data_IF_665950633256
#
_entry.id   IF_665950633256
#
_cell.length_a   1.000
_cell.length_b   1.000
_cell.length_c   1.000
_cell.angle_alpha   90.00
_cell.angle_beta   90.00
_cell.angle_gamma   90.00
#
_symmetry.space_group_name_H-M   'P 1'
#
loop_
_entity.id
_entity.type
_entity.pdbx_description
1 polymer ?
#
# COMPACT_ATOMS: atom_id res chain seq x y z
N UNK A 1 7.62 0.77 -15.01
CA UNK A 1 6.77 0.37 -16.43
C UNK A 1 5.52 0.61 -16.30
N UNK A 2 5.17 1.77 -17.03
CA UNK A 2 3.77 2.59 -16.93
C UNK A 2 3.06 1.69 -17.12
N UNK A 3 1.96 0.63 -17.65
CA UNK A 3 1.61 0.04 -17.96
C UNK A 3 0.42 -0.71 -17.60
N UNK A 4 0.83 -0.90 -15.91
CA UNK A 4 -0.50 -1.05 -15.60
C UNK A 4 -0.37 -0.15 -13.95
N UNK A 5 -0.17 0.42 -14.05
CA UNK A 5 -0.36 2.03 -12.58
C UNK A 5 -1.77 2.36 -13.50
N UNK A 6 -2.05 2.92 -15.01
CA UNK A 6 -3.03 3.48 -14.97
C UNK A 6 -4.34 2.30 -14.68
N UNK A 7 -4.30 1.67 -15.65
CA UNK A 7 -5.39 0.23 -15.10
C UNK A 7 -5.96 -0.16 -13.52
N UNK A 8 -4.57 0.55 -13.00
CA UNK A 8 -4.47 -0.09 -11.27
C UNK A 8 -5.54 1.20 -10.71
N UNK A 9 -4.88 2.31 -11.12
CA UNK A 9 -5.55 3.52 -10.79
C UNK A 9 -7.54 3.79 -11.11
N UNK A 10 -7.38 3.38 -11.98
CA UNK A 10 -9.23 2.99 -12.66
C UNK A 10 -9.52 2.08 -11.85
N UNK A 11 -9.41 0.84 -11.60
CA UNK A 11 -9.87 -0.36 -10.42
C UNK A 11 -9.92 0.50 -9.23
N UNK A 12 -8.77 1.46 -8.72
CA UNK A 12 -9.18 2.02 -7.34
C UNK A 12 -9.96 3.22 -7.39
N UNK A 13 -10.61 3.80 -8.49
CA UNK A 13 -11.76 4.53 -8.54
C UNK A 13 -13.00 4.31 -8.95
N UNK A 14 -12.91 3.02 -9.93
CA UNK A 14 -14.42 2.12 -10.05
C UNK A 14 -14.48 0.97 -8.89
N UNK A 15 -13.95 0.88 -7.77
CA UNK A 15 -14.12 -0.30 -6.93
C UNK A 15 -14.04 0.23 -5.47
N UNK A 16 -12.74 0.83 -5.30
CA UNK A 16 -12.34 1.60 -4.50
C UNK A 16 -13.18 3.22 -3.36
N UNK A 17 -13.62 3.64 -4.79
CA UNK A 17 -14.32 5.12 -4.82
C UNK A 17 -13.17 6.08 -4.67
N UNK A 18 -11.87 5.93 -4.96
CA UNK A 18 -10.93 6.34 -4.77
C UNK A 18 -10.04 7.38 -6.35
N UNK A 19 -10.49 8.18 -6.50
CA UNK A 19 -10.76 8.72 -7.72
C UNK A 19 -9.25 10.31 -7.28
N UNK A 20 -8.38 9.56 -8.07
CA UNK A 20 -6.82 9.83 -8.06
C UNK A 20 -7.22 11.75 -8.36
N UNK A 21 -6.23 12.73 -7.35
CA UNK A 21 -6.24 13.37 -8.09
C UNK A 21 -4.78 14.37 -7.84
N UNK A 22 -4.04 14.60 -8.55
CA UNK A 22 -2.35 14.48 -8.90
C UNK A 22 -2.35 16.19 -7.75
N UNK A 23 -3.35 16.78 -7.59
CA UNK A 23 -2.76 18.45 -6.90
C UNK A 23 -3.14 17.83 -5.20
N UNK A 24 -4.20 16.97 -5.04
CA UNK A 24 -4.27 16.77 -3.40
C UNK A 24 -3.00 15.91 -3.15
N UNK A 25 -2.24 16.62 -2.02
CA UNK A 25 -0.95 15.66 -1.97
C UNK A 25 -1.69 14.08 -0.95
N UNK A 26 -2.49 13.99 -0.11
CA UNK A 26 -3.31 13.14 0.12
C UNK A 26 -3.39 11.89 -0.51
N UNK A 27 -3.81 12.04 -1.77
CA UNK A 27 -4.43 11.23 -3.13
C UNK A 27 -3.00 10.82 -3.55
N UNK A 28 -1.78 11.51 -3.86
CA UNK A 28 -0.30 10.86 -4.11
C UNK A 28 -0.10 9.83 -3.03
N UNK A 29 -0.48 10.39 -1.75
CA UNK A 29 -0.11 9.58 -0.26
C UNK A 29 -0.69 7.88 -0.34
N UNK A 30 -1.79 8.35 -0.71
CA UNK A 30 -2.76 7.41 -0.50
C UNK A 30 -2.79 5.99 -1.97
N UNK A 31 -2.31 6.76 -2.67
CA UNK A 31 -1.85 6.16 -3.99
C UNK A 31 -0.56 5.56 -4.04
N UNK A 32 0.23 5.85 -3.11
CA UNK A 32 1.87 5.18 -2.79
C UNK A 32 2.00 4.16 -1.66
N UNK A 33 0.60 4.32 -0.99
CA UNK A 33 0.27 3.24 0.14
C UNK A 33 -0.66 2.19 -0.71
N UNK A 34 -1.84 2.19 -1.30
CA UNK A 34 -2.16 1.22 -2.17
C UNK A 34 -1.35 0.37 -3.43
N UNK A 35 -0.74 1.08 -3.82
CA UNK A 35 0.40 0.42 -5.02
C UNK A 35 1.79 -0.59 -3.86
N UNK A 36 2.07 -0.28 -2.63
CA UNK A 36 2.63 -0.39 -1.69
C UNK A 36 1.87 -1.82 -1.45
N UNK A 37 0.65 -1.45 -1.08
CA UNK A 37 -0.15 -2.85 -0.12
C UNK A 37 -0.82 -3.86 -1.39
N UNK A 38 -0.95 -3.30 -2.58
CA UNK A 38 -1.11 -4.73 -3.64
C UNK A 38 -0.50 -5.80 -3.85
N UNK A 39 1.18 -5.51 -3.82
CA UNK A 39 2.36 -6.35 -3.70
C UNK A 39 2.14 -7.78 -2.73
N UNK A 40 1.12 -7.44 -1.93
CA UNK A 40 1.20 -8.85 -0.72
C UNK A 40 -0.23 -9.51 -1.10
N UNK A 41 -0.79 -9.01 -2.26
CA UNK A 41 -1.72 -9.34 -3.44
C UNK A 41 -1.61 -9.98 -4.72
N UNK A 42 -0.03 -10.32 -4.96
CA UNK A 42 0.59 -10.62 -6.09
C UNK A 42 0.34 -9.31 -6.62
N UNK A 43 -0.23 -8.18 -6.84
CA UNK A 43 0.04 -6.97 -8.03
C UNK A 43 1.77 -6.98 -8.51
N UNK A 44 2.45 -7.17 -9.13
CA UNK A 44 3.74 -7.21 -9.43
C UNK A 44 4.00 -5.79 -10.53
N UNK A 45 4.29 -4.72 -9.72
CA UNK A 45 4.40 -3.32 -10.65
C UNK A 45 5.63 -2.97 -10.84
N UNK A 46 6.30 -3.56 -9.97
CA UNK A 46 8.25 -3.63 -10.01
C UNK A 46 8.84 -2.07 -9.58
N UNK A 47 8.48 -1.60 -8.60
CA UNK A 47 8.57 -0.32 -8.32
C UNK A 47 9.57 -0.67 -6.68
N UNK A 48 10.59 -0.25 -6.70
CA UNK A 48 11.39 -0.35 -5.17
C UNK A 48 11.13 0.75 -4.17
N UNK A 49 10.84 0.58 -3.24
CA UNK A 49 10.79 1.63 -2.04
C UNK A 49 11.75 2.02 -0.90
N UNK A 50 11.73 2.83 -0.74
CA UNK A 50 12.39 3.43 1.27
C UNK A 50 11.60 3.91 1.74
N UNK A 51 12.01 3.52 3.51
CA UNK A 51 11.04 4.16 3.96
C UNK A 51 11.31 5.93 4.39
N UNK A 52 10.77 6.20 4.34
CA UNK A 52 10.45 7.94 4.77
C UNK A 52 9.37 7.85 6.11
N UNK A 53 9.61 9.27 6.81
CA UNK A 53 8.33 9.65 7.80
C UNK A 53 6.96 8.85 7.59
N UNK A 54 6.65 9.13 6.00
CA UNK A 54 4.96 8.58 5.86
C UNK A 54 4.77 7.26 4.88
N UNK A 55 6.10 6.78 5.75
CA UNK A 55 5.92 5.04 5.48
C UNK A 55 7.09 4.50 4.08
N UNK A 56 6.56 3.48 3.49
CA UNK A 56 7.11 3.09 2.18
C UNK A 56 7.01 4.12 0.67
N UNK A 57 8.10 4.92 0.53
CA UNK A 57 7.52 5.35 -0.46
C UNK A 57 8.81 5.27 -1.86
N UNK A 58 7.94 5.19 -3.05
CA UNK A 58 8.69 4.96 -4.63
C UNK A 58 8.51 6.53 -5.11
N UNK A 59 9.89 7.10 -5.60
CA UNK A 59 10.03 8.13 -6.20
C UNK A 59 9.20 7.74 -7.93
N UNK A 60 9.79 6.70 -8.30
CA UNK A 60 9.49 6.44 -9.86
C UNK A 60 8.19 5.84 -9.98
N UNK A 61 7.41 5.32 -9.34
CA UNK A 61 5.76 5.21 -9.42
C UNK A 61 5.37 7.05 -9.01
N UNK A 62 6.01 8.01 -8.15
CA UNK A 62 5.75 9.27 -8.19
C UNK A 62 6.01 10.18 -9.58
N UNK A 63 6.76 9.76 -10.62
CA UNK A 63 7.55 10.23 -11.98
C UNK A 63 6.19 9.52 -12.41
N UNK A 64 5.76 8.28 -12.70
CA UNK A 64 4.81 7.67 -13.36
C UNK A 64 3.45 7.99 -13.13
N UNK A 65 2.86 8.56 -11.91
CA UNK A 65 1.32 8.80 -11.76
C UNK A 65 1.37 10.49 -12.29
N UNK A 66 2.62 11.69 -11.95
CA UNK A 66 2.68 12.68 -12.60
C UNK A 66 2.84 12.76 -14.23
N UNK A 67 3.11 11.99 -14.69
CA UNK A 67 2.97 11.43 -16.12
C UNK A 67 1.95 11.03 -16.70
N UNK A 68 1.17 10.33 -16.22
CA UNK A 68 0.25 9.58 -16.20
C UNK A 68 -1.66 10.38 -15.80
N UNK A 69 -1.23 11.72 -14.98
CA UNK A 69 -2.43 12.28 -14.37
C UNK A 69 -3.33 13.01 -15.97
N UNK A 70 -2.53 13.60 -16.91
CA UNK A 70 -3.22 14.11 -17.75
C UNK A 70 -3.82 13.30 -18.46
N UNK A 71 -3.82 11.67 -18.63
CA UNK A 71 -4.34 10.85 -19.29
C UNK A 71 -5.32 9.65 -18.03
N UNK A 72 -5.34 10.03 -16.73
CA UNK A 72 -6.18 9.71 -16.42
C UNK A 72 -7.65 10.07 -16.10
N UNK A 73 -8.33 10.81 -16.73
CA UNK A 73 -10.18 11.15 -16.81
C UNK A 73 -10.24 10.86 -18.56
N UNK A 74 -9.27 10.38 -19.53
CA UNK A 74 -9.66 9.91 -20.65
C UNK A 74 -9.23 8.43 -20.71
N UNK A 75 -9.22 7.73 -19.39
CA UNK A 75 -9.20 6.05 -19.29
C UNK A 75 -10.15 5.36 -19.65
N UNK A 76 -10.67 5.01 -21.01
CA UNK A 76 -11.71 3.98 -21.01
C UNK A 76 -11.84 2.74 -21.39
N UNK A 77 -10.32 2.34 -20.92
CA UNK A 77 -10.25 0.69 -21.25
C UNK A 77 -10.66 0.20 -20.17
N UNK A 78 -11.10 -1.56 -20.74
CA UNK A 78 -11.14 -2.61 -19.34
C UNK A 78 -9.86 -2.97 -18.49
N UNK A 79 -9.89 -2.29 -17.45
CA UNK A 79 -8.85 -2.61 -16.41
C UNK A 79 -8.47 -4.01 -15.93
N UNK A 80 -9.62 -5.07 -16.62
CA UNK A 80 -9.93 -6.10 -15.68
C UNK A 80 -8.54 -7.12 -16.22
N UNK A 81 -8.13 -7.41 -17.46
CA UNK A 81 -7.16 -7.58 -18.17
C UNK A 81 -5.37 -7.49 -17.61
N UNK A 82 -5.16 -6.36 -17.07
CA UNK A 82 -3.66 -5.65 -17.00
C UNK A 82 -3.79 -5.90 -15.34
N UNK A 83 -4.82 -6.42 -14.79
CA UNK A 83 -4.63 -6.72 -13.16
C UNK A 83 -4.32 -8.25 -12.60
N UNK A 84 -4.39 -9.23 -13.72
CA UNK A 84 -4.30 -10.48 -14.09
C UNK A 84 -3.27 -11.41 -12.72
N UNK A 85 -2.69 -10.72 -12.18
CA UNK A 85 -1.98 -11.31 -11.12
C UNK A 85 -2.65 -10.39 -9.39
N UNK A 86 -3.30 -9.55 -9.69
CA UNK A 86 -3.72 -9.25 -8.27
C UNK A 86 -5.24 -9.56 -7.85
N UNK A 87 -4.88 -9.96 -6.94
CA UNK A 87 -6.18 -10.58 -6.04
C UNK A 87 -7.03 -9.20 -5.57
N UNK A 88 -8.30 -9.01 -6.51
CA UNK A 88 -8.78 -7.58 -6.35
C UNK A 88 -9.91 -7.81 -5.28
N UNK A 89 -10.27 -8.76 -4.83
CA UNK A 89 -11.71 -8.89 -4.11
C UNK A 89 -10.87 -9.04 -2.60
N UNK A 90 -9.70 -9.62 -2.32
CA UNK A 90 -8.71 -10.00 -1.08
C UNK A 90 -8.20 -8.35 -0.85
N UNK A 91 -7.40 -7.47 -1.82
CA UNK A 91 -7.00 -6.41 -1.98
C UNK A 91 -8.26 -4.93 -1.33
N UNK A 92 -9.41 -5.50 -1.83
CA UNK A 92 -10.47 -4.76 -1.55
C UNK A 92 -10.65 -4.88 0.38
N UNK A 93 -11.44 -5.96 0.78
CA UNK A 93 -11.48 -6.33 1.84
C UNK A 93 -10.49 -5.93 2.80
N UNK A 94 -9.62 -5.14 2.53
CA UNK A 94 -8.28 -4.85 3.50
C UNK A 94 -8.92 -3.94 3.47
N UNK A 95 -8.27 -2.44 2.05
CA UNK A 95 -8.78 -1.41 1.83
C UNK A 95 -9.47 -0.51 2.23
N UNK A 96 -10.79 -1.32 2.13
CA UNK A 96 -12.23 -0.46 1.75
C UNK A 96 -12.81 0.15 3.42
N UNK A 97 -12.93 1.78 3.01
CA UNK A 97 -13.47 2.10 4.76
C UNK A 97 -12.44 2.96 5.30
N UNK A 98 -10.79 2.67 4.61
CA UNK A 98 -9.03 3.02 5.21
C UNK A 98 -8.88 4.55 5.00
N UNK A 99 -8.60 5.30 6.13
CA UNK A 99 -8.09 6.31 5.68
C UNK A 99 -6.58 6.28 5.39
N UNK A 100 -6.29 7.37 5.23
CA UNK A 100 -4.77 7.37 4.86
C UNK A 100 -3.98 7.55 5.64
N UNK A 101 -4.53 7.30 6.89
CA UNK A 101 -3.14 7.39 8.49
C UNK A 101 -3.38 5.41 8.86
N UNK A 102 -4.60 5.01 8.63
CA UNK A 102 -4.32 3.77 8.47
C UNK A 102 -3.62 3.10 7.53
N UNK A 103 -3.82 3.92 6.08
CA UNK A 103 -2.77 3.35 4.87
C UNK A 103 -1.14 3.68 5.35
N UNK A 104 -0.75 4.73 5.91
CA UNK A 104 0.39 5.32 6.45
C UNK A 104 1.00 3.65 7.40
N UNK A 105 0.27 3.30 8.70
CA UNK A 105 0.67 2.57 9.54
C UNK A 105 0.81 1.29 9.03
N UNK A 106 -0.41 0.98 8.30
CA UNK A 106 -0.07 -0.44 7.51
C UNK A 106 0.77 -0.64 6.73
N UNK A 107 1.22 0.17 5.37
CA UNK A 107 2.09 0.09 4.71
C UNK A 107 3.57 -0.28 5.27
N UNK A 108 3.96 0.50 6.46
CA UNK A 108 4.81 0.69 7.33
C UNK A 108 5.45 -0.76 7.93
N UNK A 109 4.10 -1.18 9.00
CA UNK A 109 4.59 -2.44 8.91
C UNK A 109 4.66 -3.37 8.16
N UNK A 110 3.70 -3.47 7.07
CA UNK A 110 4.09 -4.93 5.92
C UNK A 110 5.80 -4.43 5.51
N UNK A 111 6.09 -2.98 5.44
CA UNK A 111 7.55 -3.12 4.71
C UNK A 111 8.23 -3.61 5.81
N UNK A 112 8.44 -3.30 7.57
CA UNK A 112 8.95 -3.85 8.00
C UNK A 112 8.95 -5.70 7.89
N UNK A 113 7.93 -5.92 8.23
CA UNK A 113 7.33 -7.44 8.36
C UNK A 113 7.77 -7.94 7.18
N UNK A 114 8.29 -7.08 5.80
CA UNK A 114 8.73 -8.47 4.33
C UNK A 114 10.04 -8.01 4.59
N UNK A 115 10.92 -7.03 5.42
CA UNK A 115 12.16 -6.80 5.51
C UNK A 115 12.37 -8.48 6.54
N UNK A 116 12.17 -8.25 7.42
CA UNK A 116 12.24 -9.05 9.04
C UNK A 116 11.42 -10.84 8.78
N UNK A 117 10.59 -10.83 7.77
CA UNK A 117 10.21 -12.67 7.65
C UNK A 117 11.59 -13.36 7.43
N UNK A 118 12.41 -12.37 6.54
CA UNK A 118 13.71 -13.34 5.67
C UNK A 118 14.84 -13.57 6.98
N UNK A 119 14.72 -13.10 8.29
CA UNK A 119 15.48 -13.65 9.36
C UNK A 119 15.05 -13.91 10.61
N UNK A 120 13.71 -13.41 10.52
CA UNK A 120 13.08 -14.16 12.31
C UNK A 120 11.64 -14.85 12.15
N UNK A 121 11.24 -15.29 12.78
CA UNK A 121 9.81 -15.77 12.63
C UNK A 121 9.40 -15.78 14.22
N UNK A 122 7.93 -16.43 14.27
CA UNK A 122 7.65 -16.17 15.74
C UNK A 122 7.27 -15.24 16.42
N UNK A 123 7.17 -15.35 17.70
CA UNK A 123 7.32 -13.90 18.57
C UNK A 123 8.51 -13.06 18.40
N UNK A 124 8.94 -13.29 17.84
CA UNK A 124 10.76 -12.67 17.64
C UNK A 124 10.33 -11.81 16.38
N UNK A 125 9.56 -11.84 15.63
CA UNK A 125 9.07 -11.24 14.09
C UNK A 125 8.08 -10.69 14.52
N UNK A 126 7.09 -10.81 15.56
CA UNK A 126 6.18 -9.94 15.86
C UNK A 126 6.85 -8.74 16.91
N UNK A 127 7.46 -8.93 17.38
CA UNK A 127 8.25 -8.24 18.39
C UNK A 127 9.10 -7.72 17.96
N UNK A 128 9.66 -7.42 16.67
CA UNK A 128 10.68 -6.56 15.98
C UNK A 128 9.86 -5.70 15.33
N UNK A 129 8.84 -6.18 14.21
CA UNK A 129 7.78 -5.66 13.55
C UNK A 129 7.40 -4.62 14.12
N UNK A 130 7.05 -4.67 15.24
CA UNK A 130 6.00 -3.81 15.77
C UNK A 130 6.82 -2.44 16.69
N UNK A 131 7.92 -2.69 17.47
CA UNK A 131 8.69 -1.82 17.97
C UNK A 131 9.23 -0.86 17.03
N UNK A 132 9.96 -1.55 15.89
CA UNK A 132 10.19 -0.32 14.43
C UNK A 132 9.30 0.24 13.95
N UNK A 133 8.26 -0.92 13.74
CA UNK A 133 7.10 0.05 13.07
C UNK A 133 6.72 1.71 14.26
N UNK A 134 6.62 1.34 15.54
CA UNK A 134 6.44 2.48 16.54
C UNK A 134 7.68 3.52 16.51
N UNK A 135 8.89 3.42 16.55
CA UNK A 135 10.47 3.67 16.45
C UNK A 135 10.06 4.68 15.27
N UNK A 136 9.52 3.97 13.84
CA UNK A 136 9.11 4.75 12.55
C UNK A 136 7.57 5.76 12.42
N UNK A 137 6.72 5.17 13.44
CA UNK A 137 5.56 6.25 13.74
C UNK A 137 5.79 6.84 15.58
N UNK A 138 6.71 7.53 15.68
CA UNK A 138 6.93 7.65 16.77
C UNK A 138 5.71 8.56 17.62
N UNK A 139 5.40 9.11 15.90
CA UNK A 139 4.09 10.78 16.56
C UNK A 139 2.82 9.91 16.76
N UNK A 140 3.17 8.29 16.49
CA UNK A 140 1.25 7.87 16.32
C UNK A 140 1.44 6.91 18.04
N UNK A 141 -0.02 6.77 18.38
CA UNK A 141 -0.16 5.91 19.50
C UNK A 141 -0.10 4.58 19.31
N UNK A 142 1.29 3.54 20.11
CA UNK A 142 1.62 2.73 19.89
C UNK A 142 0.06 1.91 19.71
N UNK A 143 -0.95 1.86 20.60
CA UNK A 143 -2.25 1.20 20.60
C UNK A 143 -3.01 0.88 19.30
N UNK A 144 -2.54 2.13 18.41
CA UNK A 144 -3.04 2.41 17.12
C UNK A 144 -2.45 1.22 15.82
N UNK A 145 -0.83 1.44 16.19
CA UNK A 145 -0.30 0.73 15.55
C UNK A 145 -0.36 -1.03 16.10
N UNK A 146 -0.57 -1.49 17.29
CA UNK A 146 -1.04 -2.60 17.52
C UNK A 146 -2.63 -3.33 16.81
N UNK A 147 -3.57 -2.12 16.91
CA UNK A 147 -4.35 -2.15 15.91
C UNK A 147 -4.69 -2.68 14.91
N UNK A 148 -3.70 -1.90 13.84
CA UNK A 148 -3.40 -2.10 12.66
C UNK A 148 -2.51 -3.50 12.51
N UNK A 149 -1.70 -3.65 13.52
CA UNK A 149 -1.05 -4.87 13.02
C UNK A 149 -1.75 -6.26 13.09
N UNK A 150 -2.94 -6.11 14.06
CA UNK A 150 -3.52 -7.85 14.60
C UNK A 150 -4.38 -7.84 13.26
N UNK A 151 -5.02 -6.28 12.65
CA UNK A 151 -5.91 -6.14 11.39
C UNK A 151 -5.24 -6.84 9.89
N UNK A 152 -4.20 -6.62 10.01
CA UNK A 152 -3.10 -7.10 8.86
C UNK A 152 -2.88 -8.53 9.02
N UNK A 153 -2.90 -9.47 10.12
CA UNK A 153 -2.67 -10.79 10.85
C UNK A 153 -4.13 -11.30 10.47
N UNK A 154 -5.29 -10.68 11.07
CA UNK A 154 -6.57 -11.61 10.28
C UNK A 154 -6.78 -11.27 9.09
N UNK A 155 -5.94 -10.83 8.47
CA UNK A 155 -6.40 -10.57 6.71
C UNK A 155 -5.10 -11.49 6.20
N UNK A 156 -4.38 -11.87 6.80
CA UNK A 156 -3.68 -12.92 6.52
C UNK A 156 -2.26 -12.66 6.03
N UNK A 157 -2.25 -11.10 5.83
CA UNK A 157 -0.82 -10.41 5.39
C UNK A 157 0.60 -10.98 6.21
N UNK A 158 0.23 -10.79 7.40
CA UNK A 158 1.05 -11.17 8.44
C UNK A 158 1.13 -12.73 9.19
N UNK A 159 2.07 -13.09 9.25
CA UNK A 159 2.44 -14.47 9.88
C UNK A 159 3.61 -14.30 10.83
N UNK A 160 3.42 -14.28 12.21
CA UNK A 160 4.17 -14.43 13.11
C UNK A 160 3.70 -15.04 14.08
#
# INVERSE_FOLDING_TARGET
>A
MMGNLLPFMKFLEREAGFGFDIEKFEHRLMLQKYVFISKFFGFNHGYSYSIYLRGPYSPALADDYYKLADFYSSYDEDYTKELGGLNTEKFMKVIEGRDVKWLEIAATILSVYDTYRKKFGGAELKKRVISTSCDIKSATEPEKIHQVFEELKIAGLIDT
#
